data_IF_555520639493
#
_entry.id   IF_555520639493
#
_cell.length_a   1.000
_cell.length_b   1.000
_cell.length_c   1.000
_cell.angle_alpha   90.00
_cell.angle_beta   90.00
_cell.angle_gamma   90.00
#
_symmetry.space_group_name_H-M   'P 1'
#
loop_
_entity.id
_entity.type
_entity.pdbx_description
1 polymer ?
#
# COMPACT_ATOMS: atom_id res chain seq x y z
N UNK A 1 15.75 -15.38 3.25
CA UNK A 1 15.23 -14.86 1.94
C UNK A 1 14.46 -13.72 1.68
N UNK A 2 15.52 -12.71 1.50
CA UNK A 2 14.94 -11.10 0.95
C UNK A 2 13.56 -10.75 0.63
N UNK A 3 12.39 -11.11 0.87
CA UNK A 3 11.29 -10.82 0.13
C UNK A 3 11.22 -9.36 0.30
N UNK A 4 11.85 -8.61 -1.23
CA UNK A 4 12.16 -7.15 -1.32
C UNK A 4 10.42 -6.47 -1.35
N UNK A 5 10.75 -5.37 -0.45
CA UNK A 5 9.72 -4.57 -0.16
C UNK A 5 9.04 -3.98 -1.22
N UNK A 6 8.21 -4.19 -2.14
CA UNK A 6 7.38 -3.72 -3.50
C UNK A 6 6.54 -2.65 -3.37
N UNK A 7 6.35 -1.85 -4.48
CA UNK A 7 4.66 -0.45 -4.60
C UNK A 7 4.47 -1.48 -6.22
N UNK A 8 3.28 -1.90 -6.20
CA UNK A 8 2.20 -2.39 -7.44
C UNK A 8 1.74 -0.96 -7.79
N UNK A 9 1.09 -0.48 -8.90
CA UNK A 9 0.09 0.31 -9.36
C UNK A 9 -1.07 -0.66 -9.54
N UNK A 10 -2.27 -0.65 -9.52
CA UNK A 10 -3.14 -1.55 -10.22
C UNK A 10 -4.01 -1.17 -11.35
N UNK A 11 -4.42 -1.48 -12.23
CA UNK A 11 -5.45 -1.03 -13.02
C UNK A 11 -6.53 -0.14 -12.64
N UNK A 12 -6.85 -0.45 -11.50
CA UNK A 12 -8.02 0.63 -11.03
C UNK A 12 -7.51 1.90 -10.20
N UNK A 13 -6.17 2.23 -10.12
CA UNK A 13 -5.62 3.30 -10.06
C UNK A 13 -5.57 3.25 -7.71
N UNK A 14 -5.62 2.09 -7.48
CA UNK A 14 -5.01 1.94 -6.09
C UNK A 14 -3.33 1.04 -6.05
N UNK A 15 -2.46 1.80 -5.42
CA UNK A 15 -1.04 1.33 -5.30
C UNK A 15 -0.91 0.57 -4.16
N UNK A 16 -0.15 -0.11 -4.01
CA UNK A 16 -0.05 -0.98 -2.89
C UNK A 16 1.54 -0.98 -2.57
N UNK A 17 1.53 -0.96 -1.51
CA UNK A 17 3.06 -1.29 -1.27
C UNK A 17 2.92 -2.66 -0.06
N UNK A 18 3.47 -3.92 -0.66
CA UNK A 18 3.48 -4.94 -0.46
C UNK A 18 4.64 -6.00 -0.24
N UNK A 19 4.61 -7.07 0.91
CA UNK A 19 5.71 -7.94 0.67
C UNK A 19 5.13 -9.07 0.54
N UNK A 20 5.60 -9.63 -0.99
CA UNK A 20 5.10 -11.22 -0.86
C UNK A 20 5.37 -12.37 -0.32
N UNK A 21 4.34 -12.85 0.15
CA UNK A 21 5.01 -14.19 0.56
C UNK A 21 4.95 -15.56 -0.78
N UNK A 22 6.18 -15.73 -1.19
CA UNK A 22 6.10 -16.68 -2.22
C UNK A 22 5.19 -18.03 -1.85
N UNK A 23 4.36 -18.47 -2.69
CA UNK A 23 3.61 -19.81 -2.73
C UNK A 23 3.00 -20.08 -4.09
N UNK A 24 3.73 -21.47 -4.82
CA UNK A 24 3.74 -22.25 -5.72
C UNK A 24 2.08 -22.18 -6.04
N UNK A 25 1.45 -22.27 -5.35
CA UNK A 25 -0.45 -22.90 -6.01
C UNK A 25 -0.54 -21.33 -6.30
N UNK A 26 -0.36 -20.44 -5.35
CA UNK A 26 -0.73 -18.57 -5.89
C UNK A 26 -0.59 -18.37 -6.76
N UNK A 27 1.00 -18.23 -7.01
CA UNK A 27 1.80 -17.89 -7.89
C UNK A 27 1.57 -18.52 -9.44
N UNK A 28 1.28 -19.67 -9.50
CA UNK A 28 1.13 -20.49 -10.72
C UNK A 28 -0.22 -19.71 -11.19
N UNK A 29 -1.35 -19.32 -10.32
CA UNK A 29 -3.03 -19.07 -10.99
C UNK A 29 -2.80 -17.15 -11.14
N UNK A 30 -1.14 -16.44 -10.60
CA UNK A 30 -0.85 -15.33 -11.28
C UNK A 30 -1.52 -14.15 -9.99
N UNK A 31 -1.53 -15.31 -8.54
CA UNK A 31 -2.02 -14.08 -7.46
C UNK A 31 -0.62 -14.42 -6.58
N UNK A 32 -0.90 -12.75 -6.29
CA UNK A 32 0.35 -12.22 -5.15
C UNK A 32 -0.35 -12.52 -3.86
N UNK A 33 0.58 -13.18 -3.28
CA UNK A 33 -0.65 -12.88 -1.63
C UNK A 33 0.98 -12.74 -0.85
N UNK A 34 0.38 -12.09 0.07
CA UNK A 34 1.34 -11.61 1.61
C UNK A 34 0.89 -10.32 2.30
N UNK A 35 1.14 -9.93 2.60
CA UNK A 35 1.03 -8.28 3.81
C UNK A 35 1.07 -7.35 2.95
N UNK A 36 -0.14 -6.10 2.77
CA UNK A 36 -0.32 -5.01 1.92
C UNK A 36 -0.39 -3.75 2.58
N UNK A 37 -0.21 -2.76 2.56
CA UNK A 37 -0.43 -1.35 2.69
C UNK A 37 -0.55 -0.73 1.60
N UNK A 38 -2.37 -0.49 1.59
CA UNK A 38 -3.08 0.70 0.64
C UNK A 38 -2.28 1.89 0.68
N UNK A 39 -1.84 2.50 -0.19
CA UNK A 39 -0.64 3.74 -0.33
C UNK A 39 -1.87 5.25 -0.60
N UNK A 40 -2.48 5.43 0.41
CA UNK A 40 -3.67 6.87 0.06
C UNK A 40 -3.27 7.98 0.71
N UNK A 41 -3.80 9.13 0.32
CA UNK A 41 -4.81 10.29 1.01
C UNK A 41 -5.48 11.16 0.48
N UNK A 42 -6.33 10.92 1.40
CA UNK A 42 -7.91 11.05 0.50
C UNK A 42 -8.31 12.39 1.67
N UNK A 43 -8.99 13.42 0.75
CA UNK A 43 -9.67 14.60 2.00
C UNK A 43 -11.19 13.72 1.69
N UNK A 44 -11.49 13.98 2.99
CA UNK A 44 -13.11 13.99 2.81
C UNK A 44 -14.00 14.92 3.63
N UNK A 45 -14.89 15.01 3.10
CA UNK A 45 -16.46 16.12 3.30
C UNK A 45 -17.01 15.49 4.20
N UNK A 46 -17.49 15.04 5.26
CA UNK A 46 -18.70 14.68 5.57
C UNK A 46 -19.92 16.19 6.54
N UNK A 47 -21.34 15.84 6.72
CA UNK A 47 -22.01 16.87 6.74
C UNK A 47 -21.57 17.85 8.55
N UNK A 48 -20.56 17.30 9.31
CA UNK A 48 -20.06 17.66 10.69
C UNK A 48 -18.26 18.16 10.54
N UNK A 49 -17.66 17.93 9.13
CA UNK A 49 -16.67 17.94 9.18
C UNK A 49 -15.79 17.60 8.00
N UNK A 50 -14.73 18.24 7.74
CA UNK A 50 -13.78 17.65 6.49
C UNK A 50 -12.19 17.68 7.22
N UNK A 51 -11.52 16.57 6.82
CA UNK A 51 -10.53 16.06 6.67
C UNK A 51 -9.84 15.00 5.91
N UNK A 52 -8.36 14.97 6.18
CA UNK A 52 -7.65 14.21 5.51
C UNK A 52 -7.76 12.87 6.04
N UNK A 53 -7.99 11.91 5.55
CA UNK A 53 -7.83 10.06 5.46
C UNK A 53 -6.47 9.63 5.11
N UNK A 54 -5.26 8.94 5.77
CA UNK A 54 -4.70 8.37 5.29
C UNK A 54 -4.52 7.00 5.30
N UNK A 55 -3.52 6.28 4.86
CA UNK A 55 -3.57 4.55 5.32
C UNK A 55 -2.87 4.48 6.57
N UNK A 56 -3.44 3.61 7.26
CA UNK A 56 -3.75 3.41 8.50
C UNK A 56 -2.95 2.13 9.01
N UNK A 57 -3.11 1.21 8.32
CA UNK A 57 -2.68 -0.11 8.59
C UNK A 57 -2.06 -1.06 7.51
N UNK A 58 -1.43 -2.00 7.86
CA UNK A 58 -0.71 -3.25 6.73
C UNK A 58 -1.49 -4.06 7.35
N UNK A 59 -1.68 -5.21 6.13
CA UNK A 59 -2.39 -6.13 6.31
C UNK A 59 -1.95 -7.58 6.92
N UNK A 60 -2.58 -8.30 7.45
CA UNK A 60 -1.83 -9.79 7.58
C UNK A 60 -2.06 -10.61 6.34
N UNK A 61 -1.12 -11.45 6.04
CA UNK A 61 -1.37 -11.84 4.79
C UNK A 61 -2.24 -12.32 3.97
N UNK A 62 -2.73 -11.71 3.08
CA UNK A 62 -3.76 -11.92 2.11
C UNK A 62 -3.13 -12.25 0.97
N UNK A 63 -4.72 -12.66 0.02
CA UNK A 63 -4.76 -12.46 -1.26
C UNK A 63 -4.78 -10.83 -2.17
N UNK A 64 -3.67 -9.86 -1.96
CA UNK A 64 -2.96 -8.58 -2.50
C UNK A 64 -4.01 -8.24 -3.89
N UNK A 65 -3.32 -9.14 -4.95
CA UNK A 65 -3.88 -8.58 -6.24
C UNK A 65 -3.40 -9.96 -7.40
N UNK A 66 -4.19 -9.57 -8.63
CA UNK A 66 -4.00 -10.58 -9.57
C UNK A 66 -2.86 -10.01 -10.43
N UNK A 67 -1.67 -10.56 -10.84
CA UNK A 67 -0.57 -9.99 -11.28
C UNK A 67 -1.33 -9.67 -13.30
N UNK A 68 -2.06 -9.29 -13.68
CA UNK A 68 -3.07 -9.32 -15.01
C UNK A 68 -3.17 -7.89 -14.39
N UNK A 69 -3.59 -7.60 -13.47
CA UNK A 69 -4.09 -6.30 -12.94
C UNK A 69 -3.22 -5.08 -12.49
N UNK A 70 -1.54 -5.48 -12.93
CA UNK A 70 -0.85 -4.69 -12.81
C UNK A 70 -0.55 -3.77 -13.97
N UNK A 71 -0.31 -2.06 -13.79
CA UNK A 71 -0.13 -1.15 -14.27
C UNK A 71 1.52 -1.41 -14.28
N UNK A 72 2.36 -1.16 -12.84
CA UNK A 72 3.31 -0.90 -13.18
C UNK A 72 4.35 -1.76 -11.40
N UNK A 73 5.10 -1.92 -11.35
CA UNK A 73 5.79 -2.48 -9.80
C UNK A 73 7.57 -2.47 -10.15
N UNK A 74 7.74 -1.65 -8.96
CA UNK A 74 9.28 -1.37 -8.67
C UNK A 74 9.01 -1.46 -6.90
N UNK A 75 10.63 -1.86 -6.99
CA UNK A 75 11.22 -1.48 -5.64
C UNK A 75 10.32 -0.18 -4.73
N UNK A 76 10.14 -0.46 -3.53
CA UNK A 76 9.85 0.07 -2.31
C UNK A 76 11.44 1.53 -2.26
N UNK A 77 10.78 3.01 -2.47
CA UNK A 77 11.87 3.82 -2.03
C UNK A 77 11.71 3.89 -0.18
N UNK A 78 12.71 4.51 0.21
CA UNK A 78 13.20 4.77 1.86
C UNK A 78 11.46 5.28 2.67
N UNK A 79 10.77 6.33 2.01
CA UNK A 79 9.60 6.86 2.67
C UNK A 79 8.71 5.65 2.75
N UNK A 80 8.43 4.89 1.66
CA UNK A 80 7.44 3.94 1.78
C UNK A 80 7.73 2.51 2.91
N UNK A 81 8.84 2.05 2.38
CA UNK A 81 10.03 1.45 3.62
C UNK A 81 8.99 1.81 4.88
N UNK A 82 9.62 3.13 5.37
CA UNK A 82 9.09 3.59 6.70
C UNK A 82 7.71 3.58 7.24
N UNK A 83 6.81 3.36 6.22
CA UNK A 83 5.56 3.79 6.01
C UNK A 83 5.10 2.29 6.28
N UNK A 84 5.77 1.44 5.72
CA UNK A 84 5.15 -0.14 5.77
C UNK A 84 5.86 -0.69 7.41
N UNK A 85 6.80 0.06 7.77
CA UNK A 85 7.46 -0.74 8.80
C UNK A 85 6.44 -0.23 9.93
N UNK A 86 6.15 1.09 9.76
CA UNK A 86 5.29 1.80 10.70
C UNK A 86 4.18 0.98 10.89
N UNK A 87 3.34 1.05 10.02
CA UNK A 87 1.94 -0.02 9.51
C UNK A 87 2.29 -1.42 10.34
N UNK A 88 3.27 -2.03 9.95
CA UNK A 88 3.53 -3.34 10.48
C UNK A 88 3.60 -3.84 11.99
N UNK A 89 4.07 -2.82 12.41
CA UNK A 89 4.49 -2.77 13.55
C UNK A 89 3.13 -2.08 14.69
N UNK A 90 2.13 -1.77 13.85
CA UNK A 90 0.67 -1.04 14.43
C UNK A 90 1.36 0.79 15.21
N UNK A 91 2.64 1.27 14.92
CA UNK A 91 3.01 2.66 15.12
C UNK A 91 2.21 3.48 13.70
N UNK A 92 1.64 4.64 14.44
CA UNK A 92 0.86 5.64 13.53
C UNK A 92 1.89 6.23 12.94
N UNK A 93 1.25 6.86 11.72
CA UNK A 93 1.80 7.53 11.03
C UNK A 93 1.81 8.95 11.54
N UNK A 94 3.44 9.36 11.32
CA UNK A 94 3.98 10.51 11.51
C UNK A 94 3.12 11.72 10.77
N UNK A 95 4.03 12.99 10.82
CA UNK A 95 3.15 14.31 9.86
C UNK A 95 4.11 14.08 8.98
N UNK A 96 5.09 13.64 8.15
CA UNK A 96 6.13 13.47 7.46
C UNK A 96 5.49 12.29 6.70
N UNK A 97 5.00 11.61 7.14
CA UNK A 97 4.67 10.29 6.28
C UNK A 97 3.17 10.85 5.97
N UNK A 98 2.78 11.32 6.22
CA UNK A 98 1.28 11.72 6.01
C UNK A 98 1.63 12.62 4.63
N UNK A 99 2.51 13.68 4.96
CA UNK A 99 2.84 15.02 3.60
C UNK A 99 3.26 14.13 2.29
N UNK A 100 4.24 13.11 2.50
CA UNK A 100 4.34 12.08 1.74
C UNK A 100 2.93 11.48 0.57
N UNK A 101 2.81 10.67 1.84
CA UNK A 101 1.05 10.31 0.81
C UNK A 101 0.03 11.21 0.21
N UNK A 102 0.31 12.47 0.92
CA UNK A 102 -0.43 13.70 0.47
C UNK A 102 0.45 13.97 -1.21
N UNK A 103 1.56 14.28 -1.25
CA UNK A 103 2.50 14.77 -2.52
C UNK A 103 2.21 13.36 -3.76
N UNK A 104 2.21 12.44 -3.20
CA UNK A 104 2.65 11.05 -4.22
C UNK A 104 1.03 10.21 -4.44
N UNK A 105 0.46 10.15 -3.24
CA UNK A 105 -0.53 9.13 -3.41
C UNK A 105 -2.08 10.14 -2.75
N UNK A 106 -2.33 11.36 -2.95
CA UNK A 106 -3.26 12.00 -3.08
C UNK A 106 -4.78 11.65 -4.43
N UNK A 107 -5.43 10.85 -3.52
CA UNK A 107 -6.92 10.57 -4.25
C UNK A 107 -7.45 11.84 -4.63
N UNK A 108 -8.14 12.00 -5.93
CA UNK A 108 -9.12 12.96 -6.08
C UNK A 108 -10.44 12.04 -5.71
N UNK A 109 -11.02 13.62 -4.89
CA UNK A 109 -12.79 13.07 -4.18
C UNK A 109 -13.63 12.50 -5.15
#
# INVERSE_FOLDING_TARGET
>A
MDTNLEVVTLKNGISILFKEIKNSASNNIGIVYGNGVALYAKYITTEKSSGWQYTSYCSDPVKLFSVHNVIDRRSANDAEKTIFDKLSNGTALNKEDKEYLRSNYKKEA
#
